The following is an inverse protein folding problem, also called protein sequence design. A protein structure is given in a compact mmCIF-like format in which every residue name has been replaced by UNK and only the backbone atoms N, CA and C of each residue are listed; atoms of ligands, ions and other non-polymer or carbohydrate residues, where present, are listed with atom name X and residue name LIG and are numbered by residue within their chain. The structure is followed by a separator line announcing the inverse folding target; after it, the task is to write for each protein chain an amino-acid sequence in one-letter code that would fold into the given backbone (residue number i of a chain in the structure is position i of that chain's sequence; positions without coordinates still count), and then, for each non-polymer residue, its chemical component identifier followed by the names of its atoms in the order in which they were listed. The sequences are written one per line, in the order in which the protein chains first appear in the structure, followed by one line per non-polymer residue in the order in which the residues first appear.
data_IF_749101897865
#
_entry.id   IF_749101897865
#
_cell.length_a   1.000
_cell.length_b   1.000
_cell.length_c   1.000
_cell.angle_alpha   90.00
_cell.angle_beta   90.00
_cell.angle_gamma   90.00
#
_symmetry.space_group_name_H-M   'P 1'
#
loop_
_entity.id
_entity.type
_entity.pdbx_description
1 polymer ?
#
# COMPACT_ATOMS: atom_id res chain seq x y z
N UNK A 1 24.48 -37.18 -28.77
CA UNK A 1 24.17 -35.99 -27.81
C UNK A 1 25.00 -34.80 -28.67
N UNK A 2 24.68 -33.49 -28.91
CA UNK A 2 25.90 -32.62 -29.42
C UNK A 2 25.69 -31.88 -27.88
N UNK A 3 26.75 -31.59 -28.18
CA UNK A 3 27.24 -29.84 -27.46
C UNK A 3 26.00 -28.88 -27.48
N UNK A 4 25.30 -28.35 -28.21
CA UNK A 4 24.18 -27.75 -28.40
C UNK A 4 23.34 -28.40 -28.05
N UNK A 5 22.80 -29.55 -27.25
CA UNK A 5 21.67 -30.21 -26.86
C UNK A 5 21.61 -29.47 -25.37
N UNK A 6 22.82 -30.27 -24.80
CA UNK A 6 23.20 -29.82 -23.31
C UNK A 6 23.17 -28.41 -22.76
N UNK A 7 23.42 -27.59 -24.15
CA UNK A 7 23.63 -26.20 -23.95
C UNK A 7 22.08 -25.99 -23.58
N UNK A 8 21.23 -26.03 -24.47
CA UNK A 8 19.56 -26.38 -24.55
C UNK A 8 19.28 -26.50 -22.98
N UNK A 9 19.68 -27.47 -22.71
CA UNK A 9 18.82 -27.96 -21.33
C UNK A 9 19.94 -27.48 -20.08
N UNK A 10 20.43 -27.19 -19.97
CA UNK A 10 21.28 -26.36 -19.04
C UNK A 10 20.25 -24.61 -18.85
N UNK A 11 20.22 -24.05 -20.14
CA UNK A 11 19.73 -23.03 -20.15
C UNK A 11 18.22 -22.86 -19.79
N UNK A 12 17.43 -23.87 -19.92
CA UNK A 12 16.33 -24.19 -19.71
C UNK A 12 15.89 -24.56 -18.15
N UNK A 13 16.77 -25.14 -17.36
CA UNK A 13 16.92 -25.22 -15.99
C UNK A 13 17.28 -24.17 -15.37
N UNK A 14 18.14 -23.50 -15.90
CA UNK A 14 18.40 -22.26 -15.02
C UNK A 14 17.49 -21.55 -15.24
N UNK A 15 17.04 -20.72 -16.46
CA UNK A 15 15.81 -20.05 -16.53
C UNK A 15 14.56 -20.42 -15.78
N UNK A 16 14.26 -21.55 -15.51
CA UNK A 16 13.10 -22.04 -15.05
C UNK A 16 13.47 -22.08 -13.32
N UNK A 17 14.97 -22.14 -12.84
CA UNK A 17 15.40 -22.15 -11.47
C UNK A 17 14.99 -20.63 -10.96
N UNK A 18 15.37 -19.55 -11.93
CA UNK A 18 15.70 -18.26 -11.56
C UNK A 18 14.14 -17.45 -11.77
N UNK A 19 13.25 -17.97 -12.58
CA UNK A 19 11.79 -17.72 -12.53
C UNK A 19 11.08 -18.03 -11.05
N UNK A 20 11.65 -19.64 -10.75
CA UNK A 20 11.29 -20.21 -9.58
C UNK A 20 11.62 -19.11 -8.54
N UNK A 21 12.66 -18.99 -8.30
CA UNK A 21 13.39 -17.91 -7.69
C UNK A 21 12.80 -16.67 -7.21
N UNK A 22 12.53 -16.14 -8.27
CA UNK A 22 11.72 -14.53 -8.52
C UNK A 22 10.31 -14.51 -8.03
N UNK A 23 9.70 -15.83 -8.62
CA UNK A 23 8.10 -15.89 -7.53
C UNK A 23 8.42 -16.69 -6.15
N UNK A 24 8.91 -17.59 -5.92
CA UNK A 24 9.48 -17.70 -4.45
C UNK A 24 9.22 -16.59 -3.53
N UNK A 25 9.98 -15.34 -3.69
CA UNK A 25 11.01 -14.69 -3.32
C UNK A 25 9.37 -13.41 -3.25
N UNK A 26 8.53 -13.12 -4.41
CA UNK A 26 7.75 -12.05 -4.37
C UNK A 26 6.14 -12.75 -3.51
N UNK A 27 6.37 -14.37 -3.39
CA UNK A 27 5.01 -14.66 -2.90
C UNK A 27 5.71 -15.10 -0.98
N UNK A 28 6.50 -14.23 -0.69
CA UNK A 28 7.45 -14.67 0.96
C UNK A 28 7.35 -13.08 1.02
N UNK A 29 8.09 -12.58 0.43
CA UNK A 29 7.56 -10.78 0.82
C UNK A 29 5.70 -10.50 0.92
N UNK A 30 5.36 -10.87 0.02
CA UNK A 30 3.63 -10.70 0.81
C UNK A 30 3.18 -11.57 2.20
N UNK A 31 3.78 -12.27 2.11
CA UNK A 31 3.40 -13.31 3.14
C UNK A 31 4.15 -12.51 4.76
N UNK A 32 5.52 -11.71 3.89
CA UNK A 32 6.12 -11.32 5.78
C UNK A 32 5.48 -10.18 6.00
N UNK A 33 5.14 -9.24 5.14
CA UNK A 33 4.41 -7.62 5.17
C UNK A 33 3.09 -7.42 6.07
N UNK A 34 2.52 -8.47 6.92
CA UNK A 34 1.56 -8.38 8.20
C UNK A 34 2.82 -8.49 9.30
N UNK A 35 3.75 -9.32 9.44
CA UNK A 35 4.10 -9.28 10.51
C UNK A 35 5.48 -8.18 10.62
N UNK A 36 5.37 -7.51 10.15
CA UNK A 36 6.22 -6.05 9.66
C UNK A 36 5.56 -5.06 10.88
N UNK A 37 6.40 -4.65 11.37
CA UNK A 37 6.56 -3.55 12.35
C UNK A 37 5.60 -2.27 11.71
N UNK A 38 4.61 -1.84 12.18
CA UNK A 38 3.95 -0.61 11.72
C UNK A 38 4.64 0.69 12.35
N UNK A 39 4.71 1.79 11.14
CA UNK A 39 5.19 3.02 11.45
C UNK A 39 4.21 3.97 11.15
N UNK A 40 3.98 5.40 11.79
CA UNK A 40 3.48 6.61 11.02
C UNK A 40 4.23 7.11 9.86
N UNK A 41 3.73 7.57 8.85
CA UNK A 41 4.54 7.84 7.31
C UNK A 41 3.52 8.70 7.28
N UNK A 42 4.27 9.99 7.17
CA UNK A 42 3.20 11.30 6.28
C UNK A 42 3.67 11.47 4.70
N UNK A 43 2.88 11.52 4.24
CA UNK A 43 2.72 11.42 2.78
C UNK A 43 3.83 12.95 2.22
N UNK A 44 4.50 13.00 1.22
CA UNK A 44 5.14 14.00 1.03
C UNK A 44 5.11 14.48 -0.45
N UNK A 45 4.78 13.48 -1.45
CA UNK A 45 4.35 13.98 -2.65
C UNK A 45 3.60 12.68 -3.08
N UNK A 46 2.51 12.68 -4.15
CA UNK A 46 1.06 12.26 -4.83
C UNK A 46 1.56 12.24 -5.99
N UNK A 47 1.90 11.37 -7.04
CA UNK A 47 1.75 11.62 -8.66
C UNK A 47 1.55 10.75 -9.07
N UNK A 48 0.50 10.56 -9.97
CA UNK A 48 -0.30 10.00 -10.57
C UNK A 48 0.21 10.10 -12.25
N UNK A 49 1.39 8.88 -12.72
CA UNK A 49 2.04 8.83 -13.84
C UNK A 49 1.15 7.84 -15.17
N UNK A 50 0.74 8.13 -16.03
CA UNK A 50 0.81 7.53 -16.95
C UNK A 50 1.50 6.63 -17.62
N UNK A 51 2.17 5.16 -17.70
CA UNK A 51 2.71 4.28 -17.56
C UNK A 51 2.86 3.84 -19.51
N UNK A 52 1.67 3.52 -19.92
CA UNK A 52 1.74 3.75 -21.55
C UNK A 52 0.30 4.44 -21.98
N UNK A 53 0.58 4.91 -22.96
CA UNK A 53 -0.70 5.61 -24.01
C UNK A 53 -1.62 5.14 -24.76
N UNK A 54 -0.80 3.68 -25.51
CA UNK A 54 -2.29 2.38 -26.28
C UNK A 54 -2.40 2.04 -25.27
N UNK A 55 -2.48 1.45 -23.61
CA UNK A 55 -2.79 0.76 -22.89
C UNK A 55 -3.55 1.09 -21.88
N UNK A 56 -3.49 2.66 -21.63
CA UNK A 56 -4.40 3.54 -20.51
C UNK A 56 -3.86 2.95 -19.57
N UNK A 57 -2.62 2.37 -18.80
CA UNK A 57 -2.29 2.29 -17.33
C UNK A 57 -1.60 2.95 -16.94
N UNK A 58 -1.71 3.78 -15.48
CA UNK A 58 -2.17 4.57 -14.64
C UNK A 58 -1.69 4.16 -13.22
N UNK A 59 0.00 4.48 -12.89
CA UNK A 59 0.76 4.29 -11.81
C UNK A 59 0.77 5.21 -10.71
N UNK A 60 0.59 5.13 -9.49
CA UNK A 60 0.77 5.62 -8.59
C UNK A 60 1.79 5.61 -8.41
N UNK A 61 2.48 6.60 -8.53
CA UNK A 61 4.08 7.71 -7.42
C UNK A 61 3.51 8.09 -6.15
N UNK A 62 4.00 7.38 -5.33
CA UNK A 62 3.79 7.92 -3.70
C UNK A 62 5.36 8.46 -3.03
N UNK A 63 5.73 9.23 -2.28
CA UNK A 63 6.76 9.99 -1.54
C UNK A 63 6.05 9.86 -0.32
N UNK A 64 6.39 9.03 1.04
CA UNK A 64 6.29 9.48 2.11
C UNK A 64 7.42 9.42 3.14
N UNK A 65 7.94 10.02 4.20
CA UNK A 65 8.49 9.88 4.98
C UNK A 65 8.46 9.34 6.37
N UNK A 66 8.64 8.62 6.87
CA UNK A 66 8.97 7.85 8.10
C UNK A 66 9.90 8.01 8.77
N UNK A 67 10.58 7.58 10.13
CA UNK A 67 10.87 7.42 10.88
C UNK A 67 11.08 5.95 11.78
N UNK A 68 12.48 5.42 11.94
CA UNK A 68 12.44 3.66 12.18
C UNK A 68 13.41 3.37 13.01
N UNK A 69 13.65 3.16 14.54
CA UNK A 69 14.92 3.47 15.08
C UNK A 69 15.78 4.50 14.92
N UNK A 70 15.05 5.69 15.20
CA UNK A 70 15.74 7.02 15.68
C UNK A 70 16.03 7.67 14.40
N UNK A 71 16.04 6.89 13.49
CA UNK A 71 16.43 7.45 11.90
C UNK A 71 15.27 7.73 10.84
N UNK A 72 15.29 8.83 10.35
CA UNK A 72 14.42 9.14 9.35
C UNK A 72 14.66 8.50 7.81
N UNK A 73 13.42 7.87 6.86
CA UNK A 73 13.01 7.19 5.58
C UNK A 73 13.04 7.72 5.00
N UNK A 74 12.64 7.59 3.52
CA UNK A 74 11.61 7.67 2.58
C UNK A 74 11.40 6.62 1.70
N UNK A 75 10.28 6.16 1.99
CA UNK A 75 9.42 5.21 1.08
C UNK A 75 8.68 6.12 0.24
N UNK A 76 8.82 4.90 -0.96
CA UNK A 76 8.28 5.43 -2.40
C UNK A 76 6.86 4.66 -3.42
N UNK A 77 6.95 3.27 -2.48
CA UNK A 77 6.04 2.65 -2.86
C UNK A 77 5.04 2.38 -2.09
N UNK A 78 3.46 2.25 -2.60
CA UNK A 78 2.51 2.22 -1.81
C UNK A 78 2.45 0.51 -1.71
N UNK A 79 2.43 -0.48 -2.43
CA UNK A 79 2.58 -1.79 -2.52
C UNK A 79 3.86 -2.43 -2.80
N UNK A 80 4.22 -3.62 -2.67
CA UNK A 80 5.34 -4.78 -3.28
C UNK A 80 4.98 -4.39 -4.72
N UNK A 81 5.89 -4.10 -5.68
CA UNK A 81 5.97 -3.82 -7.34
C UNK A 81 5.01 -2.61 -7.70
N UNK A 82 4.72 -2.08 -6.73
CA UNK A 82 4.12 -0.72 -7.12
C UNK A 82 2.41 -0.84 -7.41
N UNK A 83 1.36 -0.02 -7.68
CA UNK A 83 0.73 0.47 -7.86
C UNK A 83 0.26 0.93 -9.57
N UNK A 84 -0.56 -0.17 -10.23
CA UNK A 84 -1.37 0.06 -11.57
C UNK A 84 -2.20 -0.43 -11.78
N UNK A 85 -3.08 0.44 -12.42
CA UNK A 85 -4.47 -0.26 -12.72
C UNK A 85 -4.88 0.65 -14.58
N UNK A 86 -5.66 -0.16 -14.85
CA UNK A 86 -6.18 0.45 -16.35
C UNK A 86 -7.08 1.85 -16.23
N UNK A 87 -7.58 1.80 -15.06
CA UNK A 87 -8.30 3.10 -14.99
C UNK A 87 -8.21 4.38 -14.01
N UNK A 88 -8.38 5.50 -15.14
CA UNK A 88 -7.78 7.13 -14.53
C UNK A 88 -8.73 6.71 -12.95
N UNK A 89 -9.88 6.77 -12.62
CA UNK A 89 -10.37 7.06 -11.79
C UNK A 89 -10.41 6.55 -10.86
N UNK A 90 -9.60 4.96 -10.93
CA UNK A 90 -9.36 4.16 -9.90
C UNK A 90 -8.08 4.09 -9.24
N UNK A 91 -6.85 5.17 -10.07
CA UNK A 91 -5.82 5.81 -9.43
C UNK A 91 -6.21 6.81 -8.85
N UNK A 92 -7.00 7.68 -9.34
CA UNK A 92 -7.26 8.68 -8.82
C UNK A 92 -8.16 8.77 -7.23
N UNK A 93 -9.11 8.20 -7.01
CA UNK A 93 -9.45 7.44 -5.92
C UNK A 93 -8.49 7.13 -4.84
N UNK A 94 -7.13 6.41 -5.17
CA UNK A 94 -6.65 5.62 -4.33
C UNK A 94 -5.56 6.98 -4.26
N UNK A 95 -5.38 7.63 -4.62
CA UNK A 95 -4.30 8.66 -4.99
C UNK A 95 -5.14 9.92 -4.12
N UNK A 96 -6.14 10.06 -4.08
CA UNK A 96 -6.85 10.79 -3.09
C UNK A 96 -6.99 10.41 -1.70
N UNK A 97 -6.40 9.26 -1.27
CA UNK A 97 -6.87 8.76 -0.22
C UNK A 97 -5.20 9.13 0.43
N UNK A 98 -4.45 9.63 -0.27
CA UNK A 98 -3.12 9.59 -0.31
C UNK A 98 -2.28 11.31 -0.98
N UNK A 99 -3.28 11.83 -0.44
CA UNK A 99 -2.92 13.11 -0.68
C UNK A 99 -1.94 13.87 0.13
N UNK A 100 -0.82 15.09 0.19
CA UNK A 100 0.24 15.53 0.82
C UNK A 100 -0.16 15.59 1.61
N UNK A 101 0.64 15.63 3.00
CA UNK A 101 0.33 15.74 4.40
C UNK A 101 -0.39 14.84 5.32
N UNK A 102 -0.86 13.84 4.08
CA UNK A 102 -1.57 12.81 4.93
C UNK A 102 -0.94 11.65 5.94
N UNK A 103 -1.29 11.27 6.71
CA UNK A 103 -0.79 10.23 7.75
C UNK A 103 -0.98 9.33 7.32
N UNK A 104 -0.19 8.15 7.30
CA UNK A 104 -0.53 6.70 6.89
C UNK A 104 0.60 5.84 8.04
N UNK A 105 -0.27 4.89 7.83
CA UNK A 105 0.53 3.61 8.51
C UNK A 105 1.11 2.36 7.31
N UNK A 106 2.56 2.74 7.60
CA UNK A 106 3.13 1.99 6.33
C UNK A 106 3.84 0.64 7.56
N UNK A 107 4.49 -0.58 6.32
CA UNK A 107 4.56 -1.33 6.99
C UNK A 107 6.23 -1.51 6.86
N UNK A 108 7.31 -1.20 7.72
CA UNK A 108 8.51 -1.41 7.17
C UNK A 108 9.28 -2.56 7.56
N UNK A 109 10.16 -3.31 6.57
CA UNK A 109 10.96 -3.77 6.81
C UNK A 109 12.12 -4.01 7.71
N UNK A 110 11.92 -4.68 8.84
CA UNK A 110 13.05 -4.38 10.32
C UNK A 110 14.54 -4.70 9.84
N UNK A 111 14.39 -5.58 8.53
CA UNK A 111 16.04 -6.16 7.96
C UNK A 111 16.97 -5.23 6.91
N UNK A 112 15.37 -4.40 6.35
CA UNK A 112 15.95 -3.75 5.81
C UNK A 112 15.26 -2.19 4.87
N UNK A 113 15.34 -1.47 6.13
CA UNK A 113 14.34 -0.21 6.57
C UNK A 113 13.73 0.68 5.66
N UNK A 114 14.96 0.72 4.79
CA UNK A 114 14.15 1.70 3.35
C UNK A 114 13.31 0.61 2.08
N UNK A 115 12.58 -0.76 2.58
CA UNK A 115 11.68 -1.65 2.18
C UNK A 115 10.37 -0.64 3.15
N UNK A 116 9.69 -0.33 2.63
CA UNK A 116 8.03 -0.07 3.11
C UNK A 116 6.93 0.18 2.46
N UNK A 117 5.95 -0.49 2.97
CA UNK A 117 4.85 -0.11 2.00
C UNK A 117 3.68 0.21 2.84
N UNK A 118 2.88 1.08 2.49
CA UNK A 118 1.30 1.63 2.95
C UNK A 118 0.18 0.99 2.60
N UNK A 119 0.03 0.66 4.35
CA UNK A 119 -1.08 -0.36 4.48
C UNK A 119 -2.50 -0.25 4.37
N UNK A 120 -3.14 -0.01 2.92
CA UNK A 120 -4.29 0.21 2.57
C UNK A 120 -4.35 -0.68 1.20
N UNK A 121 -3.14 -1.74 0.77
CA UNK A 121 -2.95 -2.03 -0.14
C UNK A 121 -2.27 -3.49 0.71
N UNK A 122 -2.38 -4.01 1.59
CA UNK A 122 -1.90 -5.38 2.25
C UNK A 122 -2.83 -6.17 2.57
N UNK A 123 -3.66 -6.01 1.90
CA UNK A 123 -5.15 -7.12 1.94
C UNK A 123 -4.77 -8.47 1.17
N UNK A 124 -5.22 -9.15 1.69
CA UNK A 124 -4.56 -10.68 1.37
C UNK A 124 -4.28 -11.44 0.13
N UNK A 125 -3.79 -12.58 -0.03
CA UNK A 125 -2.97 -12.39 -1.75
C UNK A 125 -3.95 -13.35 -2.09
N UNK A 126 -5.24 -13.91 -1.51
CA UNK A 126 -6.89 -14.24 -2.02
C UNK A 126 -7.61 -13.20 -2.48
N UNK A 127 -6.99 -11.95 -2.23
CA UNK A 127 -7.68 -10.91 -2.57
C UNK A 127 -7.14 -9.98 -4.32
N UNK A 128 -6.21 -10.99 -4.54
CA UNK A 128 -5.65 -10.68 -5.74
C UNK A 128 -6.11 -11.92 -7.29
N UNK A 129 -6.53 -12.98 -6.36
CA UNK A 129 -6.54 -13.78 -7.54
C UNK A 129 -8.17 -13.90 -7.83
N UNK A 130 -8.86 -12.96 -7.27
CA UNK A 130 -10.11 -12.70 -7.55
C UNK A 130 -9.97 -11.04 -8.47
N UNK A 131 -9.40 -11.63 -9.70
CA UNK A 131 -9.32 -11.05 -10.71
C UNK A 131 -10.57 -10.41 -11.67
N UNK A 132 -11.17 -8.73 -11.62
CA UNK A 132 -12.14 -8.47 -12.34
C UNK A 132 -13.25 -8.91 -11.04
N UNK A 133 -13.84 -8.01 -10.13
CA UNK A 133 -14.79 -6.89 -9.60
C UNK A 133 -14.33 -6.24 -8.66
N UNK A 134 -14.32 -5.04 -8.88
CA UNK A 134 -14.25 -3.99 -7.73
C UNK A 134 -15.29 -3.42 -7.06
N UNK A 135 -15.78 -4.30 -6.50
CA UNK A 135 -17.23 -3.57 -6.36
C UNK A 135 -17.18 -3.88 -4.39
N UNK A 136 -17.41 -2.64 -4.17
CA UNK A 136 -17.65 -2.22 -2.71
C UNK A 136 -16.19 -2.98 -1.23
N UNK A 137 -15.69 -1.53 -1.55
CA UNK A 137 -14.78 -1.02 -0.41
C UNK A 137 -14.74 0.47 -0.30
N UNK A 138 -15.70 1.23 -0.62
CA UNK A 138 -16.53 2.36 0.18
C UNK A 138 -16.86 1.98 1.96
N UNK A 139 -15.97 1.62 2.56
CA UNK A 139 -16.40 2.16 3.89
C UNK A 139 -16.00 3.30 4.57
N UNK A 140 -16.68 4.51 4.07
CA UNK A 140 -15.97 5.81 4.67
C UNK A 140 -16.15 5.59 6.55
N UNK A 141 -15.18 6.30 6.86
CA UNK A 141 -15.72 6.33 8.49
C UNK A 141 -16.21 5.63 9.68
N UNK A 142 -14.97 4.65 10.02
CA UNK A 142 -15.29 4.32 11.53
C UNK A 142 -14.10 4.08 12.21
N UNK A 143 -13.31 3.87 13.47
CA UNK A 143 -13.66 5.20 14.42
C UNK A 143 -12.84 5.63 15.15
N UNK A 144 -12.10 6.72 15.48
CA UNK A 144 -10.96 7.07 16.39
C UNK A 144 -11.01 9.00 16.71
N UNK A 145 -12.25 8.89 17.79
CA UNK A 145 -12.85 10.24 18.50
C UNK A 145 -13.71 9.78 19.23
N UNK A 146 -13.93 9.25 20.25
CA UNK A 146 -14.23 9.74 21.72
C UNK A 146 -13.36 10.23 22.75
N UNK A 147 -13.15 11.77 22.43
CA UNK A 147 -13.07 12.31 23.78
C UNK A 147 -13.55 12.49 24.59
N UNK A 148 -13.67 12.45 26.08
CA UNK A 148 -14.67 12.46 27.10
C UNK A 148 -14.71 13.80 27.21
N UNK A 149 -16.15 14.75 26.88
CA UNK A 149 -16.54 15.99 27.18
C UNK A 149 -16.69 16.02 28.97
N UNK A 150 -15.82 16.71 29.46
CA UNK A 150 -15.89 16.71 31.16
C UNK A 150 -16.17 18.45 31.33
N UNK A 151 -17.43 18.76 31.46
CA UNK A 151 -17.78 19.38 32.71
C UNK A 151 -17.57 21.02 32.55
N UNK A 152 -18.59 22.14 32.40
CA UNK A 152 -19.11 23.18 33.40
C UNK A 152 -20.25 24.01 33.18
N UNK A 153 -21.15 24.19 33.82
CA UNK A 153 -21.92 25.62 34.67
C UNK A 153 -22.30 26.56 33.98
N UNK A 154 -23.17 26.89 33.76
CA UNK A 154 -24.45 27.75 34.52
C UNK A 154 -25.38 28.33 34.12
N UNK A 155 -26.05 28.89 34.63
CA UNK A 155 -27.60 28.74 34.97
C UNK A 155 -28.98 29.23 34.56
N UNK A 156 -29.96 29.05 34.82
CA UNK A 156 -31.32 29.71 34.89
C UNK A 156 -32.15 30.34 34.10
N UNK A 157 -33.73 30.23 33.09
CA UNK A 157 -34.63 30.65 33.63
C UNK A 157 -35.65 30.13 32.22
N UNK A 158 -36.96 29.73 32.65
CA UNK A 158 -38.00 30.29 33.67
C UNK A 158 -39.31 30.86 32.41
N UNK A 159 -40.23 29.60 32.66
CA UNK A 159 -41.53 30.03 32.24
C UNK A 159 -41.84 29.00 31.29
N UNK A 160 -43.33 28.19 31.48
CA UNK A 160 -44.34 28.73 32.14
C UNK A 160 -45.63 27.77 31.49
N UNK A 161 -46.18 26.98 32.14
CA UNK A 161 -47.16 26.25 31.76
C UNK A 161 -48.46 27.00 32.42
N UNK A 162 -49.51 27.25 31.99
CA UNK A 162 -50.83 27.22 32.07
C UNK A 162 -52.03 27.76 30.98
#
# INVERSE_FOLDING_TARGET
MSFMEWYMVIACFGTALLCLYWHCRAIWLWLSIPNWPRVEAVVRKSIIRQKSSRHRHYALDIEFGYRFRGEDYIGRQPVPGGLVTQTKQGVEAVAATMAEGTVLKVHVNPRRPREAYAAPVASRPADLCAGFRWRWYADPLQGQSRCPHSDRRHPETGTGIE
#
